data_IF_275333491460
#
_entry.id   IF_275333491460
#
_cell.length_a   1.000
_cell.length_b   1.000
_cell.length_c   1.000
_cell.angle_alpha   90.00
_cell.angle_beta   90.00
_cell.angle_gamma   90.00
#
_symmetry.space_group_name_H-M   'P 1'
#
loop_
_entity.id
_entity.type
_entity.pdbx_description
1 polymer ?
#
# COMPACT_ATOMS: atom_id res chain seq x y z
N UNK A 1 7.32 -17.16 -9.40
CA UNK A 1 7.93 -16.02 -9.49
C UNK A 1 8.37 -15.23 -10.83
N UNK A 2 8.26 -14.31 -11.62
CA UNK A 2 8.17 -13.41 -12.35
C UNK A 2 9.69 -12.93 -11.85
N UNK A 3 11.41 -12.63 -12.87
CA UNK A 3 12.07 -11.80 -12.64
C UNK A 3 12.30 -10.50 -12.92
N UNK A 4 11.79 -10.35 -14.11
CA UNK A 4 11.68 -8.95 -14.74
C UNK A 4 9.72 -9.00 -15.40
N UNK A 5 9.24 -7.23 -15.06
CA UNK A 5 8.15 -7.21 -15.70
C UNK A 5 7.91 -5.68 -14.47
N UNK A 6 6.58 -5.35 -15.39
CA UNK A 6 6.14 -4.49 -14.87
C UNK A 6 4.69 -4.60 -15.11
N UNK A 7 3.83 -3.55 -14.15
CA UNK A 7 2.36 -3.34 -14.08
C UNK A 7 2.40 -1.47 -14.13
N UNK A 8 1.46 -1.28 -15.01
CA UNK A 8 0.59 -0.04 -14.46
C UNK A 8 -0.86 0.11 -14.90
N UNK A 9 -1.70 0.79 -13.50
CA UNK A 9 -3.02 0.63 -13.93
C UNK A 9 -2.90 2.31 -13.50
N UNK A 10 -3.92 2.92 -14.44
CA UNK A 10 -4.58 4.43 -14.03
C UNK A 10 -5.91 4.04 -14.17
N UNK A 11 -6.80 4.74 -13.00
CA UNK A 11 -8.42 4.69 -13.00
C UNK A 11 -8.29 5.82 -12.82
N UNK A 12 -9.74 6.17 -13.40
CA UNK A 12 -10.53 7.33 -13.59
C UNK A 12 -12.22 6.77 -13.12
N UNK A 13 -12.73 7.50 -11.86
CA UNK A 13 -13.96 7.90 -11.89
C UNK A 13 -14.37 8.74 -11.45
N UNK A 14 -16.37 9.62 -12.34
CA UNK A 14 -16.59 10.40 -12.12
C UNK A 14 -17.96 10.44 -11.45
N UNK A 15 -18.37 11.07 -10.61
CA UNK A 15 -19.59 10.99 -10.12
C UNK A 15 -19.93 12.96 -10.20
N UNK A 16 -21.11 12.92 -10.55
CA UNK A 16 -22.01 14.18 -10.55
C UNK A 16 -23.24 14.44 -10.54
N UNK A 17 -24.57 14.75 -9.97
CA UNK A 17 -25.71 14.46 -9.56
C UNK A 17 -26.26 14.50 -10.93
N UNK A 18 -25.53 15.75 -11.81
CA UNK A 18 -26.30 15.09 -13.64
C UNK A 18 -26.44 13.97 -13.66
N UNK A 19 -25.43 13.00 -13.49
CA UNK A 19 -25.49 11.15 -14.08
C UNK A 19 -25.73 10.19 -12.86
N UNK A 20 -27.14 10.75 -12.11
CA UNK A 20 -27.53 10.76 -10.76
C UNK A 20 -26.61 10.16 -9.70
N UNK A 21 -25.76 10.48 -9.53
CA UNK A 21 -24.73 9.73 -8.51
C UNK A 21 -25.27 10.57 -7.50
N UNK A 22 -25.29 9.92 -6.50
CA UNK A 22 -25.22 11.29 -4.75
C UNK A 22 -23.51 11.69 -4.11
N UNK A 23 -22.94 11.53 -5.00
CA UNK A 23 -21.18 12.20 -4.48
C UNK A 23 -21.00 12.98 -5.57
N UNK A 24 -20.66 13.92 -5.48
CA UNK A 24 -19.53 14.75 -6.14
C UNK A 24 -18.44 14.67 -6.50
N UNK A 25 -17.69 13.96 -7.70
CA UNK A 25 -16.23 13.77 -7.37
C UNK A 25 -15.21 13.10 -8.26
N UNK A 26 -14.41 13.38 -8.84
CA UNK A 26 -13.28 13.27 -9.56
C UNK A 26 -12.47 12.52 -8.82
N UNK A 27 -12.52 11.15 -9.27
CA UNK A 27 -11.39 10.40 -8.23
C UNK A 27 -10.49 9.63 -9.26
N UNK A 28 -9.09 9.93 -9.24
CA UNK A 28 -7.89 9.42 -9.88
C UNK A 28 -7.43 8.71 -9.04
N UNK A 29 -6.64 6.94 -9.51
CA UNK A 29 -5.96 6.53 -8.70
C UNK A 29 -5.07 5.85 -10.05
N UNK A 30 -3.53 5.84 -9.53
CA UNK A 30 -2.74 5.58 -10.13
C UNK A 30 -1.76 4.35 -9.61
N UNK A 31 -1.66 3.19 -9.81
CA UNK A 31 -0.60 2.50 -9.14
C UNK A 31 0.15 1.84 -10.09
N UNK A 32 1.42 1.72 -9.81
CA UNK A 32 2.88 1.22 -10.62
C UNK A 32 3.55 0.23 -9.72
N UNK A 33 3.57 -0.97 -10.34
CA UNK A 33 5.05 -1.75 -9.79
C UNK A 33 6.12 -2.56 -10.91
N UNK A 34 6.72 -2.51 -10.55
CA UNK A 34 8.17 -2.78 -11.35
C UNK A 34 9.08 -4.10 -10.73
N UNK A 35 9.55 -5.18 -11.48
CA UNK A 35 10.30 -5.71 -10.65
C UNK A 35 11.56 -6.02 -11.53
N UNK A 36 12.85 -6.05 -11.00
CA UNK A 36 13.89 -5.82 -11.89
C UNK A 36 15.12 -6.74 -11.68
N UNK A 37 15.75 -7.82 -12.01
CA UNK A 37 16.70 -9.10 -11.75
C UNK A 37 17.77 -8.57 -12.02
N UNK A 38 18.85 -8.91 -10.94
CA UNK A 38 20.50 -8.75 -11.41
C UNK A 38 20.50 -10.65 -11.04
N UNK A 39 21.05 -11.10 -12.18
CA UNK A 39 21.38 -12.21 -12.16
C UNK A 39 20.30 -13.52 -11.39
N UNK A 40 20.41 -14.60 -11.20
CA UNK A 40 19.63 -15.97 -11.11
C UNK A 40 18.86 -15.28 -9.26
N UNK A 41 19.73 -14.96 -8.73
CA UNK A 41 19.24 -14.63 -7.27
C UNK A 41 19.14 -13.06 -6.41
N UNK A 42 19.24 -12.35 -7.35
CA UNK A 42 18.92 -10.76 -6.65
C UNK A 42 17.37 -10.07 -7.74
N UNK A 43 16.72 -10.10 -6.46
CA UNK A 43 15.44 -9.77 -7.01
C UNK A 43 15.05 -8.73 -6.33
N UNK A 44 14.80 -7.39 -7.39
CA UNK A 44 13.97 -6.01 -6.71
C UNK A 44 12.50 -5.71 -6.80
N UNK A 45 12.10 -5.34 -6.51
CA UNK A 45 10.41 -4.90 -6.86
C UNK A 45 10.35 -3.71 -6.31
N UNK A 46 10.00 -2.77 -7.36
CA UNK A 46 9.49 -1.12 -6.54
C UNK A 46 7.93 -0.92 -6.71
N UNK A 47 7.40 -0.36 -6.10
CA UNK A 47 5.87 -0.53 -6.19
C UNK A 47 5.74 1.39 -5.41
N UNK A 48 4.58 1.75 -6.49
CA UNK A 48 4.46 3.13 -5.96
C UNK A 48 2.66 3.36 -6.25
N UNK A 49 1.58 3.67 -5.31
CA UNK A 49 0.46 3.94 -5.08
C UNK A 49 0.21 5.47 -5.15
N UNK A 50 -0.64 6.02 -6.01
CA UNK A 50 -0.92 7.58 -6.00
C UNK A 50 -2.92 7.75 -5.97
N UNK A 51 -3.34 8.53 -5.19
CA UNK A 51 -5.02 8.61 -5.37
C UNK A 51 -4.76 10.08 -5.26
N UNK A 52 -6.50 10.22 -5.79
CA UNK A 52 -6.58 11.55 -5.13
C UNK A 52 -8.22 11.48 -5.61
N UNK A 53 -9.08 12.13 -4.99
CA UNK A 53 -10.18 12.42 -4.79
C UNK A 53 -10.54 14.03 -4.68
N UNK A 54 -10.80 14.61 -6.14
CA UNK A 54 -11.25 15.94 -6.49
C UNK A 54 -12.48 16.03 -5.63
N UNK A 55 -13.29 16.93 -4.29
CA UNK A 55 -14.31 16.86 -3.86
C UNK A 55 -13.81 18.46 -2.89
N UNK A 56 -15.28 19.11 -2.48
CA UNK A 56 -15.09 19.89 -1.82
C UNK A 56 -14.58 19.05 -0.27
N UNK A 57 -15.74 18.49 -0.29
CA UNK A 57 -15.18 18.04 1.37
C UNK A 57 -15.26 16.40 1.42
N UNK A 58 -14.30 16.16 2.16
CA UNK A 58 -13.94 14.67 2.07
C UNK A 58 -15.26 13.82 3.11
N UNK A 59 -16.21 14.59 3.63
CA UNK A 59 -17.43 14.43 4.20
C UNK A 59 -18.54 13.93 3.46
N UNK A 60 -18.52 14.43 1.95
CA UNK A 60 -18.97 14.45 1.43
C UNK A 60 -19.36 12.74 0.20
N UNK A 61 -18.10 12.00 0.24
CA UNK A 61 -17.80 10.97 0.21
C UNK A 61 -18.48 9.85 0.82
N UNK A 62 -19.14 8.78 0.63
CA UNK A 62 -18.91 7.59 1.46
C UNK A 62 -17.92 7.34 2.01
N UNK A 63 -17.63 6.68 3.15
CA UNK A 63 -16.09 5.84 3.66
C UNK A 63 -15.57 5.56 2.89
N UNK A 64 -16.64 4.51 2.02
CA UNK A 64 -16.09 3.47 0.43
C UNK A 64 -15.19 3.81 -0.22
N UNK A 65 -15.32 5.28 -0.42
CA UNK A 65 -14.72 5.98 -1.31
C UNK A 65 -13.41 6.75 -1.03
N UNK A 66 -13.36 6.92 0.48
CA UNK A 66 -12.32 7.73 1.24
C UNK A 66 -10.88 6.80 1.22
N UNK A 67 -9.84 7.56 0.93
CA UNK A 67 -8.61 6.71 0.97
C UNK A 67 -7.62 6.27 2.65
N UNK A 68 -7.45 5.27 2.81
CA UNK A 68 -6.91 4.67 3.90
C UNK A 68 -5.52 3.93 3.87
N UNK A 69 -4.50 4.61 4.36
CA UNK A 69 -3.10 3.97 4.47
C UNK A 69 -3.22 2.86 5.23
N UNK A 70 -2.02 1.75 5.00
CA UNK A 70 -1.36 0.77 6.12
C UNK A 70 -1.90 -0.74 5.63
N UNK A 71 -1.72 -1.24 6.22
CA UNK A 71 -1.38 -2.72 5.80
C UNK A 71 -0.29 -3.30 4.65
N UNK A 72 -1.15 -4.35 4.14
CA UNK A 72 0.12 -5.18 3.26
C UNK A 72 -0.04 -5.46 2.47
N UNK A 73 -0.15 -4.42 0.74
CA UNK A 73 -0.11 -3.76 -0.09
C UNK A 73 0.21 -2.84 -0.19
N UNK A 74 0.29 -2.44 0.83
CA UNK A 74 0.34 -0.71 1.03
C UNK A 74 1.45 0.34 1.69
N UNK A 75 1.57 -0.02 3.29
CA UNK A 75 2.07 0.72 4.20
C UNK A 75 2.62 -0.93 5.53
N UNK A 76 3.30 -2.12 5.23
CA UNK A 76 3.57 -2.90 6.18
C UNK A 76 4.30 -2.48 7.46
N UNK A 77 4.21 -3.17 8.37
CA UNK A 77 4.20 -2.57 9.93
C UNK A 77 3.13 -1.94 10.52
N UNK A 78 2.25 -1.38 9.63
CA UNK A 78 1.12 -0.65 10.61
C UNK A 78 -0.11 -1.56 10.24
N UNK A 79 -1.34 -1.67 10.72
CA UNK A 79 -2.66 -2.04 10.97
C UNK A 79 -3.29 -2.19 9.29
N UNK A 80 -4.40 -2.90 8.84
CA UNK A 80 -4.88 -2.41 7.96
C UNK A 80 -5.93 -0.79 7.53
N UNK A 81 -5.54 -0.23 7.04
CA UNK A 81 -6.53 1.07 6.82
C UNK A 81 -6.42 2.22 8.40
N UNK A 82 -5.63 1.80 9.10
CA UNK A 82 -4.98 2.64 10.16
C UNK A 82 -4.45 3.80 10.38
N UNK A 83 -4.04 4.50 8.67
CA UNK A 83 -3.45 5.75 8.34
C UNK A 83 -4.67 6.91 7.83
N UNK A 84 -5.14 7.70 8.43
CA UNK A 84 -6.14 8.68 7.99
C UNK A 84 -6.29 9.71 9.16
N UNK A 85 -6.59 10.96 8.34
CA UNK A 85 -6.72 11.98 9.69
C UNK A 85 -7.85 11.42 10.68
N UNK A 86 -7.79 11.55 11.98
CA UNK A 86 -8.32 11.57 12.95
C UNK A 86 -9.41 12.72 13.24
N UNK A 87 -10.81 12.76 13.90
CA UNK A 87 -11.63 13.53 13.93
C UNK A 87 -11.18 14.17 15.68
N UNK A 88 -12.41 14.94 16.32
CA UNK A 88 -11.77 15.21 17.63
C UNK A 88 -11.56 13.84 19.36
N UNK A 89 -12.42 12.93 18.22
CA UNK A 89 -12.61 11.66 19.30
C UNK A 89 -12.05 10.60 18.48
N UNK A 90 -10.42 10.88 18.09
CA UNK A 90 -9.68 10.01 17.38
C UNK A 90 -9.92 8.89 16.65
N UNK A 91 -11.28 9.43 16.20
CA UNK A 91 -11.96 8.63 14.88
C UNK A 91 -11.68 8.47 13.57
N UNK A 92 -10.83 7.43 12.69
CA UNK A 92 -10.40 7.85 11.39
C UNK A 92 -11.58 8.22 10.53
N UNK A 93 -11.40 9.30 10.02
CA UNK A 93 -11.93 10.38 9.30
C UNK A 93 -11.95 9.69 7.15
N UNK A 94 -10.52 9.09 7.09
CA UNK A 94 -10.59 8.90 5.89
C UNK A 94 -9.80 10.38 5.13
N UNK A 95 -9.42 10.26 4.40
CA UNK A 95 -8.61 10.85 3.33
C UNK A 95 -8.85 11.29 1.79
N UNK A 96 -8.43 12.57 1.36
CA UNK A 96 -8.88 12.89 -0.12
C UNK A 96 -7.81 12.71 -1.01
N UNK A 97 -6.26 12.48 -0.18
CA UNK A 97 -5.49 12.20 -1.37
C UNK A 97 -4.25 11.14 -0.31
N UNK A 98 -3.91 9.96 -1.12
CA UNK A 98 -3.38 9.18 -0.79
C UNK A 98 -1.63 8.35 -1.47
N UNK A 99 -0.49 9.05 -1.00
CA UNK A 99 0.61 8.39 -1.69
C UNK A 99 1.09 7.13 -1.01
N UNK A 100 2.04 6.20 -1.37
CA UNK A 100 2.42 5.24 -0.90
C UNK A 100 3.52 4.33 -2.05
N UNK A 101 4.72 3.87 -1.44
CA UNK A 101 5.84 3.48 -1.84
C UNK A 101 6.02 2.31 -1.02
N UNK A 102 7.12 1.74 -2.17
CA UNK A 102 7.39 0.08 -1.43
C UNK A 102 8.90 -0.39 -2.05
N UNK A 103 10.03 0.04 -1.53
CA UNK A 103 11.11 -0.97 -2.25
C UNK A 103 11.25 -2.00 -1.24
N UNK A 104 11.40 -3.31 -1.92
CA UNK A 104 11.74 -4.39 -1.79
C UNK A 104 12.76 -5.20 -2.06
N UNK A 105 13.73 -5.93 -1.49
CA UNK A 105 14.88 -6.80 -2.02
C UNK A 105 14.86 -8.16 -1.42
N UNK A 106 14.99 -8.98 -2.55
CA UNK A 106 14.87 -10.23 -2.49
C UNK A 106 16.07 -10.86 -3.12
N UNK A 107 16.66 -11.94 -1.90
CA UNK A 107 17.96 -13.38 -2.39
C UNK A 107 17.19 -14.70 -2.70
N UNK A 108 17.76 -15.40 -2.80
CA UNK A 108 17.53 -16.54 -3.28
C UNK A 108 18.49 -17.55 -2.34
N UNK A 109 18.04 -17.88 -1.43
CA UNK A 109 18.68 -18.71 -0.52
C UNK A 109 19.33 -20.06 -0.79
N UNK A 110 17.98 -20.91 -1.33
CA UNK A 110 18.02 -22.44 -1.55
C UNK A 110 17.36 -22.43 -2.28
N UNK A 111 16.87 -23.17 -3.41
CA UNK A 111 15.77 -24.11 -4.45
C UNK A 111 14.81 -22.82 -4.56
N UNK A 112 13.55 -23.00 -4.61
CA UNK A 112 12.22 -21.96 -4.34
C UNK A 112 12.25 -21.17 -3.35
N UNK A 113 13.45 -20.63 -2.21
CA UNK A 113 12.99 -20.27 -1.27
C UNK A 113 14.12 -18.60 -1.44
N UNK A 114 13.36 -17.68 -0.64
CA UNK A 114 13.78 -16.26 -0.72
C UNK A 114 13.70 -15.60 0.42
N UNK A 115 14.37 -14.72 0.45
CA UNK A 115 14.28 -13.75 2.06
C UNK A 115 14.31 -12.74 1.16
N UNK A 116 13.89 -11.78 1.51
CA UNK A 116 13.49 -10.04 1.66
C UNK A 116 13.52 -9.28 3.00
N UNK A 117 13.89 -8.29 2.19
CA UNK A 117 14.11 -6.99 3.09
C UNK A 117 13.62 -5.82 2.57
N UNK A 118 12.33 -4.98 3.31
CA UNK A 118 11.74 -4.19 2.36
C UNK A 118 11.38 -2.94 3.39
N UNK A 119 11.61 -1.76 3.04
CA UNK A 119 10.77 -0.45 3.18
C UNK A 119 10.08 -0.13 2.41
N UNK A 120 8.82 0.78 3.38
CA UNK A 120 7.70 1.27 2.94
C UNK A 120 7.75 2.41 3.06
N UNK A 121 7.07 3.93 2.39
CA UNK A 121 6.73 5.19 3.02
C UNK A 121 5.71 6.05 2.06
N UNK A 122 4.57 6.40 3.48
CA UNK A 122 3.45 7.06 2.35
C UNK A 122 2.67 7.86 3.63
N UNK A 123 1.93 8.16 3.23
CA UNK A 123 0.35 8.59 3.94
C UNK A 123 -0.92 8.59 3.05
N UNK A 124 -1.97 9.01 3.80
CA UNK A 124 -3.09 9.31 3.50
C UNK A 124 -3.78 10.61 4.48
N UNK A 125 -3.53 11.56 3.68
CA UNK A 125 -4.42 13.07 3.95
C UNK A 125 -5.00 14.07 2.87
N UNK A 126 -5.50 15.08 3.97
CA UNK A 126 -6.17 16.37 3.47
C UNK A 126 -5.52 17.42 3.44
N UNK A 127 -5.16 17.86 4.29
CA UNK A 127 -4.51 19.12 3.98
C UNK A 127 -2.52 19.21 3.85
N UNK A 128 -2.10 18.52 4.92
CA UNK A 128 -0.66 18.38 5.13
C UNK A 128 -0.03 16.94 5.16
N UNK A 129 0.63 16.15 4.52
CA UNK A 129 0.73 14.84 4.92
C UNK A 129 1.58 14.95 6.20
N UNK A 130 1.36 13.53 6.91
CA UNK A 130 2.65 13.08 8.19
C UNK A 130 2.28 11.59 7.63
N UNK A 131 3.73 12.12 6.84
CA UNK A 131 5.09 10.83 6.03
C UNK A 131 4.98 9.55 7.48
N UNK A 132 4.57 8.08 7.12
CA UNK A 132 4.73 7.20 7.65
C UNK A 132 5.77 6.35 7.26
N UNK A 133 6.49 5.53 7.99
CA UNK A 133 7.26 4.81 7.35
C UNK A 133 7.75 3.07 8.07
N UNK A 134 7.05 2.04 7.20
CA UNK A 134 7.63 0.85 8.18
C UNK A 134 8.13 0.23 7.08
N UNK A 135 9.04 -0.70 7.98
CA UNK A 135 10.42 -1.89 7.39
C UNK A 135 10.23 -2.84 7.95
N UNK A 136 10.79 -3.64 7.20
CA UNK A 136 10.85 -5.58 7.41
C UNK A 136 11.49 -6.27 7.03
N UNK A 137 11.06 -7.52 7.60
CA UNK A 137 12.14 -8.65 6.49
C UNK A 137 10.68 -9.79 6.31
N UNK A 138 11.09 -10.65 5.37
CA UNK A 138 9.83 -11.51 5.08
C UNK A 138 10.77 -12.70 4.06
N UNK A 139 10.14 -14.33 4.30
CA UNK A 139 10.49 -14.84 3.46
C UNK A 139 9.56 -15.03 1.90
N UNK A 140 10.17 -15.25 1.22
CA UNK A 140 9.32 -16.04 -0.05
C UNK A 140 9.52 -17.28 -0.72
N UNK A 141 8.55 -18.06 -0.58
CA UNK A 141 8.56 -19.23 -1.73
C UNK A 141 7.75 -18.97 -3.06
N UNK A 142 8.48 -19.85 -4.05
CA UNK A 142 7.75 -19.94 -5.55
C UNK A 142 7.30 -21.54 -4.78
N UNK A 143 6.08 -21.71 -4.69
CA UNK A 143 4.99 -22.61 -4.58
C UNK A 143 4.69 -22.97 -6.03
N UNK A 144 4.09 -24.39 -6.11
CA UNK A 144 3.38 -24.74 -7.45
C UNK A 144 2.32 -23.89 -7.44
N UNK A 145 1.36 -23.76 -6.84
CA UNK A 145 0.09 -23.04 -6.83
C UNK A 145 0.37 -21.53 -7.38
N UNK A 146 1.68 -20.98 -6.52
CA UNK A 146 1.96 -19.16 -7.08
C UNK A 146 2.97 -18.57 -5.94
N UNK A 147 3.67 -17.46 -5.89
CA UNK A 147 4.35 -17.31 -4.94
C UNK A 147 3.67 -17.25 -3.85
N UNK A 148 4.21 -17.90 -2.24
CA UNK A 148 3.62 -16.98 -1.19
C UNK A 148 4.94 -16.26 -0.33
N UNK A 149 3.91 -15.62 0.62
CA UNK A 149 4.85 -14.42 1.22
C UNK A 149 4.34 -14.61 2.77
N UNK A 150 5.41 -14.45 3.34
CA UNK A 150 5.15 -14.32 5.00
C UNK A 150 6.10 -12.92 5.05
N UNK A 151 5.34 -11.80 5.55
CA UNK A 151 6.44 -10.28 6.11
C UNK A 151 6.29 -10.30 7.82
N UNK A 152 7.32 -9.89 8.18
CA UNK A 152 7.52 -8.96 9.60
C UNK A 152 7.50 -7.60 9.20
N UNK A 153 6.67 -6.40 9.67
CA UNK A 153 6.96 -5.36 9.36
C UNK A 153 7.13 -4.50 10.75
N UNK A 154 7.28 -3.64 10.50
CA UNK A 154 7.87 -2.93 11.93
C UNK A 154 7.01 -1.39 11.42
N UNK A 155 6.65 -0.99 12.20
CA UNK A 155 6.00 0.66 12.29
C UNK A 155 6.91 1.53 12.63
N UNK A 156 7.94 2.19 12.07
CA UNK A 156 8.81 3.03 12.43
C UNK A 156 8.06 4.28 13.55
N UNK A 157 7.19 4.85 12.78
CA UNK A 157 6.70 6.64 12.89
C UNK A 157 5.05 5.91 14.14
N UNK A 158 5.21 4.90 14.46
CA UNK A 158 3.87 4.26 15.12
C UNK A 158 3.75 5.12 16.65
N UNK A 159 2.22 5.57 16.66
CA UNK A 159 1.67 6.44 17.63
C UNK A 159 2.26 5.63 19.44
N UNK A 160 2.20 6.21 20.67
CA UNK A 160 2.45 5.72 21.59
C UNK A 160 0.92 4.55 21.68
N UNK A 161 1.23 3.87 22.14
CA UNK A 161 -0.53 2.58 22.66
C UNK A 161 -0.25 2.19 21.19
N UNK A 162 0.21 2.04 20.31
CA UNK A 162 -0.03 1.16 19.15
C UNK A 162 0.58 0.34 18.77
N UNK A 163 0.15 -0.55 18.22
CA UNK A 163 0.98 -2.11 17.80
C UNK A 163 1.78 -1.52 17.25
N UNK A 164 3.22 -2.24 17.34
CA UNK A 164 5.28 -2.00 17.06
C UNK A 164 5.13 -2.67 15.54
N UNK A 165 4.62 -3.97 15.58
CA UNK A 165 4.65 -4.80 14.35
C UNK A 165 3.67 -5.78 13.75
N UNK A 166 3.60 -6.24 12.92
CA UNK A 166 2.59 -7.16 12.14
C UNK A 166 2.75 -8.13 11.53
N UNK A 167 2.49 -8.75 11.20
CA UNK A 167 2.67 -10.32 10.30
C UNK A 167 1.55 -10.44 9.20
N UNK A 168 2.42 -10.68 8.41
CA UNK A 168 1.97 -10.17 6.75
C UNK A 168 1.48 -11.11 6.03
N UNK A 169 0.43 -11.91 5.66
CA UNK A 169 0.73 -13.42 4.79
C UNK A 169 0.17 -12.95 3.42
N UNK A 170 0.35 -13.69 2.40
CA UNK A 170 -0.48 -13.63 1.09
C UNK A 170 0.27 -14.42 0.30
N UNK A 171 -0.60 -14.82 -0.84
CA UNK A 171 -0.84 -15.75 -1.62
C UNK A 171 -1.40 -15.29 -3.40
N UNK A 172 0.00 -15.33 -3.85
CA UNK A 172 -0.18 -14.68 -5.24
C UNK A 172 0.68 -13.85 -5.67
N UNK A 173 -0.12 -13.67 -7.14
CA UNK A 173 1.36 -12.45 -7.97
C UNK A 173 1.35 -11.27 -7.34
N UNK A 174 2.64 -10.97 -7.02
CA UNK A 174 3.20 -9.66 -6.66
C UNK A 174 3.01 -8.26 -7.52
N UNK A 175 2.63 -8.20 -8.74
CA UNK A 175 2.24 -7.60 -9.89
C UNK A 175 0.48 -7.41 -9.75
#
# INVERSE_FOLDING_TARGET
MPMWGDKQSITFEYGDEAVLSEARVLRVQGRSAWIRSLGRNHRGLFRVDGSANFTESVFDLPPSLRFFAGGDNNLRGYEYESISPKDSEGKLTGAKYMVTSSLEYQYRVYGNWWVAAFVDYGDAWNETPDWKTGTGFGIRWASPVGPVRLDLGFALDAEEGTDKYQIHFGLGPEL
#
